data_IF_527177797875
#
_entry.id   IF_527177797875
#
_cell.length_a   1.000
_cell.length_b   1.000
_cell.length_c   1.000
_cell.angle_alpha   90.00
_cell.angle_beta   90.00
_cell.angle_gamma   90.00
#
_symmetry.space_group_name_H-M   'P 1'
#
loop_
_entity.id
_entity.type
_entity.pdbx_description
1 polymer ?
#
# COMPACT_ATOMS: atom_id res chain seq x y z
N UNK A 1 7.88 -7.10 -6.03
CA UNK A 1 7.60 -8.15 -6.24
C UNK A 1 9.21 -9.45 -6.00
N UNK A 2 8.95 -9.71 -4.84
CA UNK A 2 10.65 -10.41 -4.32
C UNK A 2 10.24 -11.92 -4.78
N UNK A 3 9.12 -12.49 -5.57
CA UNK A 3 8.95 -14.17 -6.02
C UNK A 3 8.91 -14.36 -7.07
N UNK A 4 8.62 -15.31 -7.47
CA UNK A 4 8.50 -15.98 -9.15
C UNK A 4 7.11 -17.01 -9.40
N UNK A 5 6.32 -16.71 -8.81
CA UNK A 5 5.23 -17.34 -9.62
C UNK A 5 4.81 -16.80 -10.67
N UNK A 6 4.06 -17.60 -11.51
CA UNK A 6 3.57 -17.51 -13.15
C UNK A 6 2.53 -16.16 -13.11
N UNK A 7 2.02 -15.98 -12.00
CA UNK A 7 1.29 -14.97 -12.25
C UNK A 7 0.91 -14.45 -11.09
N UNK A 8 0.76 -13.18 -11.44
CA UNK A 8 -0.12 -12.65 -9.46
C UNK A 8 -1.23 -11.50 -9.70
N UNK A 9 -2.47 -11.81 -9.10
CA UNK A 9 -3.99 -10.97 -8.96
C UNK A 9 -3.12 -10.30 -7.51
N UNK A 10 -2.67 -8.51 -7.92
CA UNK A 10 -2.43 -7.57 -6.78
C UNK A 10 -3.72 -6.72 -7.30
N UNK A 11 -4.64 -6.92 -5.86
CA UNK A 11 -6.12 -5.78 -5.29
C UNK A 11 -5.29 -4.58 -4.13
N UNK A 12 -6.00 -4.32 -4.93
CA UNK A 12 -5.64 -3.00 -3.39
C UNK A 12 -7.44 -2.55 -3.89
N UNK A 13 -7.50 -1.15 -2.34
CA UNK A 13 -8.68 -0.49 -2.59
C UNK A 13 -8.13 1.00 -2.81
N UNK A 14 -6.93 1.30 -2.84
CA UNK A 14 -6.82 2.73 -3.47
C UNK A 14 -6.73 2.62 -4.80
N UNK A 15 -7.75 3.13 -5.41
CA UNK A 15 -7.68 3.40 -6.95
C UNK A 15 -6.75 4.44 -7.69
N UNK A 16 -5.82 5.57 -7.16
CA UNK A 16 -4.71 6.22 -7.76
C UNK A 16 -3.87 5.02 -7.56
N UNK A 17 -3.56 4.37 -6.85
CA UNK A 17 -2.38 3.58 -6.84
C UNK A 17 -2.58 2.66 -7.92
N UNK A 18 -3.91 1.41 -8.00
CA UNK A 18 -3.82 1.12 -8.68
C UNK A 18 -3.59 1.42 -10.27
N UNK A 19 -4.02 2.59 -10.61
CA UNK A 19 -4.08 3.46 -11.77
C UNK A 19 -2.57 3.57 -12.21
N UNK A 20 -1.70 4.07 -11.08
CA UNK A 20 -0.37 4.17 -11.19
C UNK A 20 0.41 3.43 -11.94
N UNK A 21 0.37 2.06 -10.89
CA UNK A 21 0.63 0.67 -11.28
C UNK A 21 0.00 -0.14 -12.79
N UNK A 22 -0.90 0.33 -13.47
CA UNK A 22 -1.66 0.07 -14.70
C UNK A 22 -1.18 0.78 -15.65
N UNK A 23 -0.66 2.11 -15.29
CA UNK A 23 -0.37 3.48 -16.13
C UNK A 23 1.09 2.64 -16.01
N UNK A 24 1.93 2.48 -15.80
CA UNK A 24 3.35 2.07 -15.75
C UNK A 24 3.53 0.90 -16.33
N UNK A 25 2.76 0.07 -16.20
CA UNK A 25 2.43 -1.24 -16.74
C UNK A 25 2.69 -1.23 -18.36
N UNK A 26 1.33 -0.34 -18.65
CA UNK A 26 1.20 -0.53 -20.08
C UNK A 26 2.23 0.70 -20.75
N UNK A 27 2.70 1.85 -20.16
CA UNK A 27 3.67 2.93 -21.01
C UNK A 27 4.99 2.74 -20.77
N UNK A 28 5.49 1.68 -19.51
CA UNK A 28 6.97 1.54 -19.52
C UNK A 28 7.61 2.84 -19.44
N UNK A 29 8.59 2.78 -20.17
CA UNK A 29 9.72 4.18 -20.50
C UNK A 29 9.26 5.56 -21.01
N UNK A 30 7.88 5.07 -21.46
CA UNK A 30 7.76 6.85 -21.74
C UNK A 30 6.96 7.59 -20.76
N UNK A 31 6.32 6.03 -20.16
CA UNK A 31 5.53 7.02 -18.30
C UNK A 31 6.84 7.46 -17.45
N UNK A 32 7.86 6.61 -17.67
CA UNK A 32 9.48 6.90 -16.61
C UNK A 32 9.70 8.30 -17.00
N UNK A 33 10.16 8.66 -18.26
CA UNK A 33 10.61 9.81 -18.69
C UNK A 33 9.59 11.07 -18.59
N UNK A 34 7.87 10.57 -18.96
CA UNK A 34 7.12 11.83 -18.10
C UNK A 34 7.04 12.04 -16.76
N UNK A 35 7.53 11.10 -15.94
CA UNK A 35 7.45 11.47 -14.79
C UNK A 35 8.59 12.44 -14.10
N UNK A 36 9.49 12.21 -14.96
CA UNK A 36 10.67 12.36 -14.25
C UNK A 36 10.89 14.24 -14.75
N UNK A 37 9.97 14.76 -15.18
CA UNK A 37 9.71 16.34 -15.74
C UNK A 37 9.05 17.01 -14.47
N UNK A 38 8.63 15.96 -13.54
CA UNK A 38 8.04 16.54 -11.97
C UNK A 38 8.86 16.44 -10.94
N UNK A 39 10.51 16.27 -11.27
CA UNK A 39 11.68 15.65 -10.77
C UNK A 39 12.41 16.77 -10.85
N UNK A 40 12.44 18.14 -11.45
CA UNK A 40 13.30 18.69 -11.82
C UNK A 40 13.39 20.29 -10.46
N UNK A 41 14.56 20.68 -10.03
CA UNK A 41 14.66 21.72 -9.04
C UNK A 41 13.56 22.56 -9.41
N UNK A 42 12.85 23.60 -10.15
CA UNK A 42 11.80 24.10 -10.05
C UNK A 42 10.49 23.48 -9.94
N UNK A 43 10.58 22.01 -9.50
CA UNK A 43 9.12 21.50 -9.31
C UNK A 43 9.45 21.38 -7.33
N UNK A 44 10.12 21.65 -6.93
CA UNK A 44 10.45 21.40 -5.94
C UNK A 44 10.46 22.80 -4.81
N UNK A 45 9.32 23.28 -4.82
CA UNK A 45 9.14 24.46 -3.99
C UNK A 45 7.21 24.57 -3.69
N UNK A 46 7.03 25.06 -2.26
CA UNK A 46 5.45 24.79 -1.62
C UNK A 46 4.61 25.48 -2.29
N UNK A 47 4.79 26.36 -3.53
CA UNK A 47 3.64 27.20 -4.25
C UNK A 47 3.50 26.13 -5.47
N UNK A 48 4.27 25.22 -5.83
CA UNK A 48 4.05 24.44 -7.40
C UNK A 48 3.62 22.63 -6.66
N UNK A 49 4.04 22.62 -5.60
CA UNK A 49 3.52 21.33 -4.53
C UNK A 49 1.70 21.69 -4.77
N UNK A 50 1.43 22.89 -4.11
CA UNK A 50 -0.20 23.23 -3.36
C UNK A 50 -0.93 23.40 -4.75
N UNK A 51 -0.22 23.90 -5.94
CA UNK A 51 -1.12 23.95 -7.33
C UNK A 51 -0.91 22.55 -8.05
N UNK A 52 -0.63 21.60 -8.02
CA UNK A 52 -0.26 19.97 -7.75
C UNK A 52 -1.33 19.16 -7.44
N UNK A 53 -1.10 19.63 -6.17
CA UNK A 53 -2.05 18.87 -5.32
C UNK A 53 -3.53 19.34 -5.78
N UNK A 54 -3.78 20.74 -5.86
CA UNK A 54 -4.93 21.11 -6.29
C UNK A 54 -5.69 20.36 -7.35
N UNK A 55 -4.58 20.61 -8.49
CA UNK A 55 -5.29 19.73 -9.88
C UNK A 55 -5.54 18.12 -9.79
N UNK A 56 -4.57 17.96 -8.92
CA UNK A 56 -4.80 16.35 -8.80
C UNK A 56 -5.94 15.98 -7.97
N UNK A 57 -6.76 16.67 -7.39
CA UNK A 57 -7.96 16.82 -6.68
C UNK A 57 -9.62 16.89 -7.59
N UNK A 58 -8.76 17.40 -8.83
CA UNK A 58 -10.26 17.69 -9.69
C UNK A 58 -9.88 17.13 -10.71
N UNK A 59 -8.90 16.10 -11.13
CA UNK A 59 -8.55 15.43 -12.45
C UNK A 59 -8.87 13.92 -12.55
N UNK A 60 -10.02 13.15 -13.01
CA UNK A 60 -10.00 12.35 -13.37
C UNK A 60 -8.71 11.42 -13.69
N UNK A 61 -9.54 9.81 -13.80
CA UNK A 61 -7.42 8.79 -14.39
C UNK A 61 -7.78 9.31 -15.26
N UNK A 62 -6.18 9.42 -15.53
CA UNK A 62 -5.53 10.09 -16.48
C UNK A 62 -3.51 9.56 -16.16
N UNK A 63 -2.90 9.76 -17.36
CA UNK A 63 -1.41 9.73 -17.31
C UNK A 63 -1.00 10.40 -16.67
N UNK A 64 -1.51 12.08 -16.37
CA UNK A 64 -1.30 13.20 -15.77
C UNK A 64 -1.82 12.85 -14.29
N UNK A 65 -2.44 12.83 -13.75
CA UNK A 65 -3.01 12.02 -12.76
C UNK A 65 -1.94 11.16 -11.87
N UNK A 66 -1.25 10.09 -12.50
CA UNK A 66 -0.42 9.30 -11.89
C UNK A 66 0.60 9.66 -11.48
N UNK A 67 1.31 10.60 -12.60
CA UNK A 67 2.02 10.87 -12.61
C UNK A 67 2.30 12.63 -11.38
N UNK A 68 1.38 13.03 -11.05
CA UNK A 68 0.83 13.19 -10.04
C UNK A 68 0.78 12.98 -8.45
N UNK A 69 0.91 11.79 -8.83
CA UNK A 69 0.42 10.81 -7.46
C UNK A 69 1.55 10.71 -6.90
N UNK A 70 2.62 10.51 -7.68
CA UNK A 70 4.16 9.50 -7.51
C UNK A 70 4.76 11.38 -7.13
N UNK A 71 4.58 12.66 -7.72
CA UNK A 71 5.16 13.35 -7.33
C UNK A 71 4.73 14.00 -6.22
N UNK A 72 3.80 14.00 -5.33
CA UNK A 72 2.88 14.13 -4.39
C UNK A 72 3.63 13.19 -3.09
N UNK A 73 3.22 11.71 -3.36
CA UNK A 73 4.19 11.15 -2.58
C UNK A 73 5.71 11.02 -2.37
N UNK A 74 6.49 11.82 -3.45
CA UNK A 74 7.83 11.79 -3.15
C UNK A 74 8.47 13.16 -2.67
N UNK A 75 7.33 14.12 -2.92
CA UNK A 75 7.81 15.52 -2.31
C UNK A 75 6.88 16.01 -0.90
N UNK A 76 5.53 14.95 -0.91
CA UNK A 76 5.08 15.06 0.19
C UNK A 76 5.39 14.69 1.91
N UNK A 77 5.00 15.32 2.91
CA UNK A 77 5.65 15.24 3.96
C UNK A 77 5.46 12.99 4.52
N UNK A 78 6.83 12.97 4.40
CA UNK A 78 6.87 11.22 4.62
C UNK A 78 6.63 10.27 4.21
N UNK A 79 6.72 10.88 2.89
CA UNK A 79 5.58 9.99 1.84
C UNK A 79 4.70 9.36 1.82
N UNK A 80 3.77 9.90 2.84
CA UNK A 80 2.35 9.66 3.00
C UNK A 80 1.17 9.78 1.76
N UNK A 81 0.72 8.51 2.28
CA UNK A 81 -0.70 9.19 1.16
C UNK A 81 -2.19 9.21 2.27
N UNK A 82 -2.57 10.15 1.86
CA UNK A 82 -3.90 10.51 2.58
C UNK A 82 -5.29 11.44 2.03
N UNK A 83 -6.39 10.83 2.81
CA UNK A 83 -7.41 11.87 1.87
C UNK A 83 -7.99 11.89 3.47
N UNK A 84 -8.74 12.92 2.94
CA UNK A 84 -9.90 13.33 3.55
C UNK A 84 -11.37 12.17 3.84
N UNK A 85 -12.42 12.55 4.20
CA UNK A 85 -14.15 11.58 4.24
C UNK A 85 -14.54 12.12 2.85
N UNK A 86 -13.93 13.73 2.18
CA UNK A 86 -14.51 13.71 1.03
C UNK A 86 -13.77 12.96 -0.56
N UNK A 87 -12.83 12.05 0.02
CA UNK A 87 -11.75 11.67 -1.30
C UNK A 87 -10.52 12.88 -1.54
N UNK A 88 -10.39 13.43 -0.46
CA UNK A 88 -9.55 14.89 -1.61
C UNK A 88 -8.29 14.52 -0.59
N UNK A 89 -7.12 14.51 -1.56
CA UNK A 89 -5.32 14.26 -1.24
C UNK A 89 -4.98 15.66 -0.15
N UNK A 90 -4.97 15.15 1.25
CA UNK A 90 -4.08 16.65 1.69
C UNK A 90 -3.15 16.46 2.23
N UNK A 91 -1.89 15.73 1.79
CA UNK A 91 -0.35 15.26 2.52
C UNK A 91 -0.11 16.61 2.33
N UNK A 92 0.45 17.45 3.58
CA UNK A 92 1.09 18.79 2.98
C UNK A 92 2.75 18.85 2.73
N UNK A 93 3.57 19.52 2.12
CA UNK A 93 4.57 19.78 1.48
C UNK A 93 5.91 19.31 2.42
N UNK A 94 6.51 18.07 2.42
CA UNK A 94 7.85 17.91 2.65
C UNK A 94 8.92 18.07 3.18
N UNK A 95 9.18 19.20 2.11
CA UNK A 95 10.44 20.31 2.55
C UNK A 95 11.81 18.84 2.44
N UNK A 96 11.95 18.48 1.88
CA UNK A 96 12.71 17.78 1.28
C UNK A 96 13.73 18.26 0.28
N UNK A 97 15.43 18.47 0.24
CA UNK A 97 15.80 19.10 -0.10
C UNK A 97 16.30 18.82 -1.79
N UNK A 98 16.33 17.18 -2.33
CA UNK A 98 16.19 16.89 -3.22
C UNK A 98 15.26 15.40 -3.34
N UNK A 99 14.01 15.53 -3.42
CA UNK A 99 13.07 14.69 -4.17
C UNK A 99 13.76 13.42 -4.17
N UNK A 100 13.87 11.96 -4.20
CA UNK A 100 14.17 11.39 -5.04
C UNK A 100 13.54 10.63 -6.14
N UNK A 101 13.71 10.40 -7.21
CA UNK A 101 13.19 10.05 -8.41
C UNK A 101 13.47 8.76 -9.18
N UNK A 102 12.57 7.30 -8.54
CA UNK A 102 12.35 6.48 -8.32
C UNK A 102 12.63 5.38 -9.73
N UNK A 103 13.71 5.77 -10.37
CA UNK A 103 13.80 5.35 -11.99
C UNK A 103 13.53 3.79 -12.26
N UNK A 104 15.34 3.47 -11.30
CA UNK A 104 15.66 1.97 -11.30
C UNK A 104 14.21 1.60 -10.74
N UNK A 105 13.45 1.39 -9.78
CA UNK A 105 12.50 0.77 -9.29
C UNK A 105 11.18 0.92 -9.94
N UNK A 106 10.93 1.64 -11.22
CA UNK A 106 10.01 1.93 -11.95
C UNK A 106 10.31 0.68 -12.87
N UNK A 107 11.28 1.03 -13.41
CA UNK A 107 11.84 0.35 -14.34
C UNK A 107 11.87 -1.37 -14.44
N UNK A 108 12.42 -1.79 -13.26
CA UNK A 108 12.19 -3.15 -12.20
C UNK A 108 10.63 -3.45 -12.47
N UNK A 109 9.83 -2.65 -11.49
CA UNK A 109 8.51 -2.93 -11.29
C UNK A 109 7.81 -3.01 -13.23
N UNK A 110 8.04 -2.15 -13.90
CA UNK A 110 7.77 -2.40 -15.50
C UNK A 110 7.83 -3.65 -15.83
N UNK A 111 9.21 -4.33 -15.26
CA UNK A 111 9.45 -5.33 -16.24
C UNK A 111 8.65 -6.31 -15.40
N UNK A 112 8.60 -6.47 -14.07
CA UNK A 112 7.64 -7.53 -13.25
C UNK A 112 6.40 -8.05 -13.56
N UNK A 113 5.72 -6.83 -13.73
CA UNK A 113 4.34 -6.40 -13.59
C UNK A 113 3.58 -7.25 -15.24
N UNK A 114 4.23 -7.19 -16.37
CA UNK A 114 3.67 -8.04 -17.22
C UNK A 114 2.94 -9.61 -16.60
N UNK A 115 3.04 -9.98 -15.62
CA UNK A 115 2.93 -11.20 -15.18
C UNK A 115 1.83 -10.82 -14.01
N UNK A 116 1.31 -9.84 -13.57
CA UNK A 116 0.66 -9.23 -12.47
C UNK A 116 -0.84 -8.76 -13.18
N UNK A 117 -1.70 -8.93 -12.90
CA UNK A 117 -3.19 -8.43 -12.77
C UNK A 117 -3.20 -7.33 -11.81
N UNK A 118 -3.63 -6.70 -11.91
CA UNK A 118 -3.75 -5.21 -11.32
C UNK A 118 -5.44 -4.72 -11.14
N UNK A 119 -6.05 -4.85 -9.81
CA UNK A 119 -7.30 -5.07 -9.75
C UNK A 119 -7.78 -3.70 -8.52
N UNK A 120 -8.65 -2.95 -8.95
CA UNK A 120 -9.10 -2.19 -7.81
C UNK A 120 -10.12 -2.68 -7.29
N UNK A 121 -9.95 -3.13 -5.68
CA UNK A 121 -11.53 -4.51 -5.11
C UNK A 121 -11.25 -4.55 -3.94
N UNK A 122 -12.56 -4.76 -3.28
CA UNK A 122 -12.54 -5.06 -1.94
C UNK A 122 -11.49 -6.56 -1.96
N UNK A 123 -11.41 -6.63 -0.26
CA UNK A 123 -10.24 -8.09 0.14
C UNK A 123 -11.80 -9.10 -0.07
N UNK A 124 -12.79 -8.76 0.32
CA UNK A 124 -13.47 -9.62 0.24
C UNK A 124 -14.17 -10.48 -1.36
N UNK A 125 -14.15 -9.29 -2.21
CA UNK A 125 -14.50 -9.99 -3.19
C UNK A 125 -13.31 -10.36 -4.34
N UNK A 126 -11.88 -10.21 -3.61
CA UNK A 126 -10.66 -10.84 -4.10
C UNK A 126 -10.62 -11.78 -3.72
N UNK A 127 -10.68 -12.42 -2.80
CA UNK A 127 -10.78 -13.75 -2.04
C UNK A 127 -11.75 -14.94 -2.73
N UNK A 128 -12.82 -14.42 -3.55
CA UNK A 128 -13.68 -15.11 -4.28
C UNK A 128 -12.79 -15.66 -5.87
N UNK A 129 -12.00 -14.98 -6.20
CA UNK A 129 -10.97 -15.18 -7.01
C UNK A 129 -10.36 -16.37 -6.90
N UNK A 130 -9.88 -16.40 -5.75
CA UNK A 130 -8.64 -18.24 -5.34
C UNK A 130 -9.36 -19.14 -5.73
N UNK A 131 -8.49 -20.04 -6.39
CA UNK A 131 -8.84 -21.44 -7.10
C UNK A 131 -7.35 -22.40 -6.26
N UNK A 132 -7.50 -23.85 -6.40
CA UNK A 132 -6.82 -24.64 -5.60
C UNK A 132 -5.67 -24.48 -6.84
N UNK A 133 -3.99 -24.43 -5.65
CA UNK A 133 -3.23 -24.01 -6.62
C UNK A 133 -2.51 -22.61 -6.03
N UNK A 134 -3.19 -22.02 -6.13
CA UNK A 134 -2.86 -20.46 -5.58
C UNK A 134 -2.16 -20.03 -4.13
N UNK A 135 -2.05 -19.32 -3.72
CA UNK A 135 -1.41 -18.64 -2.44
C UNK A 135 -1.98 -17.58 -2.28
N UNK A 136 -2.52 -16.92 -0.98
CA UNK A 136 -3.07 -15.70 -0.60
C UNK A 136 -2.05 -15.28 0.32
N UNK A 137 -1.59 -13.81 0.28
CA UNK A 137 -1.31 -12.98 0.95
C UNK A 137 -1.47 -11.92 1.13
N UNK A 138 -1.49 -11.27 2.43
CA UNK A 138 -2.76 -10.63 2.85
C UNK A 138 -1.78 -9.63 3.79
N UNK A 139 -1.31 -7.89 3.30
CA UNK A 139 -0.80 -7.15 4.75
C UNK A 139 -1.57 -6.26 4.70
N UNK A 140 -3.12 -6.24 5.67
CA UNK A 140 -4.17 -5.56 5.79
C UNK A 140 -3.59 -4.22 6.59
N UNK A 141 -3.91 -2.94 6.73
CA UNK A 141 -3.62 -2.12 7.27
C UNK A 141 -3.36 -2.81 8.63
N UNK A 142 -2.48 -2.33 10.03
CA UNK A 142 -1.93 -3.14 11.12
C UNK A 142 -2.66 -2.63 12.40
N UNK A 143 -3.36 -3.46 12.98
CA UNK A 143 -3.81 -3.17 14.41
C UNK A 143 -3.19 -2.61 14.97
N UNK A 144 -3.65 -1.43 16.02
CA UNK A 144 -2.86 0.08 16.52
C UNK A 144 -2.43 -0.63 17.59
N UNK A 145 -1.06 -1.03 18.04
CA UNK A 145 -0.17 -1.61 19.21
C UNK A 145 -0.92 -0.67 20.35
N UNK A 146 -1.11 0.53 20.19
CA UNK A 146 -1.82 1.59 21.20
C UNK A 146 -3.00 2.28 20.38
N UNK A 147 -3.53 3.27 21.72
CA UNK A 147 -4.96 4.19 21.35
C UNK A 147 -3.99 5.32 20.07
N UNK A 148 -2.81 5.23 20.85
CA UNK A 148 -1.86 6.49 20.31
C UNK A 148 -1.44 6.63 18.89
N UNK A 149 -1.00 4.99 18.54
CA UNK A 149 -0.63 4.58 17.10
C UNK A 149 -1.30 4.22 16.13
N UNK A 150 -2.99 4.73 16.09
CA UNK A 150 -3.56 4.13 14.59
C UNK A 150 -3.56 5.02 13.76
N UNK A 151 -3.26 4.40 12.63
CA UNK A 151 -3.10 4.56 11.36
C UNK A 151 -3.76 5.69 10.77
N UNK A 152 -3.36 6.80 10.00
CA UNK A 152 -4.18 7.41 9.28
C UNK A 152 -4.49 6.67 7.95
N UNK A 153 -6.11 7.04 7.59
CA UNK A 153 -6.31 6.32 6.02
C UNK A 153 -5.56 6.88 4.85
N UNK A 154 -5.53 5.44 4.37
CA UNK A 154 -4.73 5.79 2.77
C UNK A 154 -5.71 5.81 1.48
N UNK A 155 -7.02 5.66 2.21
CA UNK A 155 -8.51 5.52 1.64
C UNK A 155 -9.70 6.02 2.29
N UNK A 156 -10.62 6.02 1.30
CA UNK A 156 -11.95 7.08 1.90
C UNK A 156 -12.58 6.27 3.05
N UNK A 157 -12.43 4.86 2.96
CA UNK A 157 -12.77 3.83 4.41
C UNK A 157 -11.50 3.78 5.21
N UNK A 158 -11.63 3.37 6.47
CA UNK A 158 -11.07 3.41 7.57
C UNK A 158 -10.99 1.35 7.84
N UNK A 159 -10.21 1.02 7.29
CA UNK A 159 -10.13 -0.46 7.97
C UNK A 159 -10.08 -1.14 9.35
N UNK A 160 -11.56 -1.04 9.41
CA UNK A 160 -11.96 -1.68 11.08
C UNK A 160 -11.33 -2.52 11.70
N UNK A 161 -11.88 -2.90 13.00
CA UNK A 161 -11.39 -4.09 13.64
C UNK A 161 -12.66 -5.28 12.81
N UNK A 162 -13.52 -5.00 12.55
CA UNK A 162 -14.79 -5.59 11.80
C UNK A 162 -13.90 -6.53 10.36
N UNK A 163 -13.58 -5.53 9.83
CA UNK A 163 -12.42 -6.05 8.54
C UNK A 163 -11.49 -6.53 9.13
N UNK A 164 -10.81 -6.46 10.35
CA UNK A 164 -9.71 -7.02 10.47
C UNK A 164 -10.64 -9.07 10.94
N UNK A 165 -11.60 -8.95 11.61
CA UNK A 165 -12.06 -10.37 11.77
C UNK A 165 -12.95 -11.04 10.14
N UNK A 166 -13.24 -10.23 9.80
CA UNK A 166 -13.66 -11.16 8.47
C UNK A 166 -12.27 -11.40 7.90
N UNK A 167 -11.54 -10.54 7.61
CA UNK A 167 -10.19 -11.08 7.20
C UNK A 167 -9.78 -12.35 7.60
N UNK A 168 -9.88 -12.77 8.59
CA UNK A 168 -9.83 -13.64 9.50
C UNK A 168 -10.52 -14.82 9.29
N UNK A 169 -11.61 -14.68 9.47
CA UNK A 169 -12.83 -15.74 9.01
C UNK A 169 -12.80 -16.41 7.10
N UNK A 170 -12.63 -15.64 6.76
CA UNK A 170 -12.01 -15.61 5.09
C UNK A 170 -10.90 -16.19 5.08
N UNK A 171 -9.23 -16.47 5.96
CA UNK A 171 -8.53 -17.23 5.94
C UNK A 171 -8.81 -18.23 6.21
N UNK A 172 -9.62 -18.83 7.32
CA UNK A 172 -9.86 -19.89 7.82
C UNK A 172 -10.80 -20.76 6.55
N UNK A 173 -11.92 -20.20 6.00
CA UNK A 173 -12.76 -20.53 5.51
C UNK A 173 -11.83 -21.12 3.64
N UNK A 174 -10.64 -20.16 3.28
CA UNK A 174 -10.30 -20.11 2.43
C UNK A 174 -8.80 -20.88 2.60
N UNK A 175 -8.40 -21.48 3.41
CA UNK A 175 -7.60 -22.09 4.13
C UNK A 175 -8.24 -24.04 3.59
N UNK A 176 -9.67 -23.89 4.43
CA UNK A 176 -10.23 -25.21 4.37
C UNK A 176 -10.40 -25.24 3.46
N UNK A 177 -10.69 -25.32 1.59
CA UNK A 177 -11.12 -25.44 0.31
C UNK A 177 -9.16 -25.84 0.03
N UNK A 178 -8.21 -26.20 0.81
CA UNK A 178 -7.45 -26.19 0.66
C UNK A 178 -6.36 -25.24 -0.34
N UNK A 179 -6.53 -23.90 -0.01
CA UNK A 179 -6.07 -23.39 -0.18
C UNK A 179 -5.05 -21.92 0.65
N UNK A 180 -3.27 -21.97 1.12
CA UNK A 180 -2.83 -21.43 1.46
C UNK A 180 -3.13 -19.91 2.03
N UNK A 181 -3.24 -19.37 3.31
CA UNK A 181 -3.71 -17.55 3.33
C UNK A 181 -2.57 -17.82 4.44
N UNK A 182 -1.43 -16.10 3.98
CA UNK A 182 -0.56 -15.86 4.84
C UNK A 182 -1.30 -14.81 5.51
N UNK A 183 -0.93 -13.77 6.54
CA UNK A 183 -1.50 -12.61 7.01
C UNK A 183 -0.07 -12.00 7.96
N UNK A 184 0.34 -11.15 7.71
CA UNK A 184 1.07 -10.01 8.41
C UNK A 184 0.69 -9.15 9.14
N UNK A 185 0.78 -8.84 10.46
CA UNK A 185 0.23 -7.51 11.34
C UNK A 185 1.47 -7.63 12.41
N UNK A 186 0.92 -6.40 13.58
CA UNK A 186 1.28 -6.52 14.89
C UNK A 186 0.94 -7.57 15.04
N UNK A 187 1.92 -8.37 16.73
CA UNK A 187 1.10 -9.18 17.28
C UNK A 187 1.08 -8.34 18.59
N UNK A 188 -0.30 -8.34 18.73
CA UNK A 188 -1.35 -8.17 19.65
C UNK A 188 -2.47 -9.01 20.39
N UNK A 189 -2.66 -8.89 21.15
CA UNK A 189 -4.14 -9.88 21.99
C UNK A 189 -4.93 -10.22 21.14
N UNK A 190 -5.12 -9.08 20.48
CA UNK A 190 -6.62 -9.02 19.16
C UNK A 190 -6.23 -9.77 18.30
N UNK A 191 -4.87 -9.69 17.52
CA UNK A 191 -4.53 -10.43 16.52
C UNK A 191 -3.91 -11.47 16.95
N UNK A 192 -3.47 -12.20 17.62
CA UNK A 192 -3.54 -13.61 18.27
C UNK A 192 -4.94 -14.18 18.36
N UNK A 193 -5.98 -13.11 19.34
CA UNK A 193 -7.21 -14.19 19.22
C UNK A 193 -8.11 -14.55 17.53
N UNK A 194 -7.89 -13.49 16.86
CA UNK A 194 -8.31 -13.75 15.56
C UNK A 194 -7.48 -14.85 14.65
N UNK A 195 -6.53 -14.86 15.04
CA UNK A 195 -5.32 -15.71 14.00
C UNK A 195 -5.05 -17.12 14.82
N UNK A 196 -6.21 -17.67 15.90
CA UNK A 196 -5.67 -18.69 16.55
C UNK A 196 -5.65 -20.12 15.66
N UNK A 197 -6.60 -19.87 14.48
CA UNK A 197 -6.33 -21.02 14.21
C UNK A 197 -5.54 -21.44 13.20
N UNK A 198 -4.27 -20.11 12.99
CA UNK A 198 -3.54 -20.37 12.07
C UNK A 198 -1.96 -20.83 13.10
N UNK A 199 -0.54 -21.31 12.13
CA UNK A 199 0.48 -21.38 12.58
C UNK A 199 1.09 -19.98 12.88
N UNK A 200 1.23 -19.72 13.98
CA UNK A 200 1.40 -18.06 13.72
C UNK A 200 3.43 -17.60 14.27
N UNK A 201 3.71 -17.02 13.82
CA UNK A 201 5.69 -16.76 14.03
C UNK A 201 5.21 -15.38 14.10
N UNK A 202 5.77 -15.46 15.62
CA UNK A 202 6.30 -13.50 16.12
C UNK A 202 8.02 -13.40 15.92
N UNK A 203 8.40 -12.19 15.44
CA UNK A 203 9.18 -11.68 15.61
C UNK A 203 10.02 -10.24 15.97
N UNK A 204 10.24 -9.63 16.48
CA UNK A 204 10.68 -7.95 16.44
C UNK A 204 11.39 -7.31 15.30
N UNK A 205 10.94 -6.25 15.14
CA UNK A 205 10.96 -5.15 13.98
C UNK A 205 11.07 -4.14 14.85
N UNK A 206 12.18 -3.74 14.15
CA UNK A 206 12.75 -1.99 14.41
C UNK A 206 12.04 -1.00 13.63
N UNK A 207 11.31 -0.62 14.12
CA UNK A 207 10.69 0.86 13.50
C UNK A 207 11.52 2.25 13.98
N UNK A 208 12.17 2.81 12.52
CA UNK A 208 12.51 3.78 12.30
C UNK A 208 11.70 5.52 11.77
N UNK A 209 10.34 5.25 11.96
CA UNK A 209 9.61 5.89 11.68
C UNK A 209 8.66 6.67 12.75
N UNK A 210 9.45 7.08 13.62
CA UNK A 210 8.47 7.85 14.76
C UNK A 210 9.50 9.23 14.95
N UNK A 211 9.31 10.40 14.98
CA UNK A 211 9.56 11.98 15.45
C UNK A 211 10.08 11.67 16.26
N UNK A 212 10.00 11.13 17.38
CA UNK A 212 10.73 11.20 18.79
C UNK A 212 11.68 10.00 18.87
N UNK A 213 13.24 10.49 18.58
CA UNK A 213 14.04 9.13 18.85
C UNK A 213 14.40 8.31 20.04
N UNK A 214 13.58 8.32 21.05
CA UNK A 214 13.64 7.92 22.55
C UNK A 214 12.10 7.12 22.86
N UNK A 215 11.18 7.11 21.61
CA UNK A 215 10.39 6.25 21.63
C UNK A 215 10.18 5.21 20.72
N UNK A 216 11.35 4.92 19.69
CA UNK A 216 11.74 4.09 18.90
C UNK A 216 12.09 2.14 19.91
N UNK A 217 11.02 2.11 20.25
CA UNK A 217 10.68 0.34 21.30
C UNK A 217 10.38 -0.23 19.80
N UNK A 218 11.28 -1.71 19.69
CA UNK A 218 10.89 -2.64 18.64
C UNK A 218 9.41 -3.14 19.21
N UNK A 219 8.85 -3.17 17.81
CA UNK A 219 7.54 -3.60 18.08
C UNK A 219 7.87 -5.21 17.46
N UNK A 220 6.60 -6.37 18.26
CA UNK A 220 6.73 -7.41 17.80
C UNK A 220 5.74 -7.03 16.52
N UNK A 221 6.16 -7.83 15.60
CA UNK A 221 4.93 -8.52 14.49
C UNK A 221 5.16 -10.21 13.77
N UNK A 222 3.42 -10.59 13.61
CA UNK A 222 3.67 -11.76 13.58
C UNK A 222 3.32 -12.23 11.99
N UNK A 223 3.60 -13.23 11.74
CA UNK A 223 3.21 -13.69 10.28
C UNK A 223 2.20 -15.37 10.87
N UNK A 224 0.88 -15.03 10.80
CA UNK A 224 0.18 -16.39 10.23
C UNK A 224 -0.40 -16.83 9.62
N UNK A 225 0.24 -18.51 8.92
CA UNK A 225 -0.19 -18.93 8.24
C UNK A 225 -0.84 -19.88 8.21
N UNK A 226 -2.21 -20.32 7.36
CA UNK A 226 -3.70 -21.06 7.77
C UNK A 226 -3.60 -21.80 6.24
N UNK A 227 -3.65 -23.19 6.79
CA UNK A 227 -3.59 -24.30 5.73
C UNK A 227 -4.67 -25.09 5.66
#
# INVERSE_FOLDING_TARGET
>A
MNTNYSSYVLAESNPDLVHLFTTLQKKGELFIEYCRKYFKPEMNCKEKYYELREDFNKLNNSQKKSAMFLYLNRHGYNGLCRYNSKGIYNVPFGLYTKPYFPCEEMLLFHKKSYQAHFIHNDFRKTFELAEKGDVIYCDPPYVPVTEYTKPLPYTQRKFSNDDQIELAELAIETASRGIPVIISNHDTEFTRKQYREAQIRSFPVSRWINCQSNLRRPVNELIAVFK
#
